data_IF_641722810377
#
_entry.id   IF_641722810377
#
_cell.length_a   1.000
_cell.length_b   1.000
_cell.length_c   1.000
_cell.angle_alpha   90.00
_cell.angle_beta   90.00
_cell.angle_gamma   90.00
#
_symmetry.space_group_name_H-M   'P 1'
#
loop_
_entity.id
_entity.type
_entity.pdbx_description
1 polymer ?
#
# COMPACT_ATOMS: atom_id res chain seq x y z
N UNK A 1 1.42 28.53 10.30
CA UNK A 1 0.04 27.86 11.48
C UNK A 1 -0.19 28.80 12.34
N UNK A 2 -0.64 29.93 12.65
CA UNK A 2 -1.56 30.13 13.77
C UNK A 2 -2.65 30.59 14.03
N UNK A 3 -3.25 29.66 14.08
CA UNK A 3 -4.69 30.29 15.24
C UNK A 3 -4.56 28.91 16.57
N UNK A 4 -5.60 29.91 17.11
CA UNK A 4 -6.61 29.20 18.42
C UNK A 4 -6.26 29.21 20.15
N UNK A 5 -4.87 28.54 20.42
CA UNK A 5 -4.33 28.25 21.32
C UNK A 5 -3.71 29.15 22.25
N UNK A 6 -3.00 30.28 21.22
CA UNK A 6 -1.86 30.95 22.44
C UNK A 6 -0.85 30.75 22.37
N UNK A 7 -0.41 29.36 21.72
CA UNK A 7 0.89 28.67 21.81
C UNK A 7 1.46 28.90 20.29
N UNK A 8 3.12 29.52 20.08
CA UNK A 8 3.35 29.57 19.18
C UNK A 8 4.47 28.37 18.88
N UNK A 9 3.90 27.42 18.06
CA UNK A 9 4.23 26.05 18.20
C UNK A 9 4.76 26.21 16.62
N UNK A 10 6.58 26.23 16.09
CA UNK A 10 6.58 25.82 14.77
C UNK A 10 6.00 24.85 14.53
N UNK A 11 6.13 24.41 13.55
CA UNK A 11 5.70 23.52 12.12
C UNK A 11 6.39 22.49 12.07
N UNK A 12 7.87 22.66 12.26
CA UNK A 12 9.02 21.34 12.76
C UNK A 12 8.40 20.81 13.79
N UNK A 13 7.90 21.00 15.40
CA UNK A 13 7.34 20.58 16.41
C UNK A 13 6.25 19.68 16.34
N UNK A 14 5.62 20.42 15.91
CA UNK A 14 3.98 19.81 15.40
C UNK A 14 4.62 18.41 14.28
N UNK A 15 5.39 19.33 13.71
CA UNK A 15 5.28 17.41 12.50
C UNK A 15 5.94 16.43 13.21
N UNK A 16 7.19 16.80 13.68
CA UNK A 16 7.56 15.48 15.13
C UNK A 16 6.92 14.75 15.87
N UNK A 17 6.27 15.65 16.63
CA UNK A 17 5.14 15.24 17.44
C UNK A 17 4.44 13.99 16.84
N UNK A 18 3.40 14.48 15.76
CA UNK A 18 2.70 13.22 14.91
C UNK A 18 3.57 12.73 14.42
N UNK A 19 4.82 12.57 13.43
CA UNK A 19 5.49 11.73 13.09
C UNK A 19 5.86 10.59 14.56
N UNK A 20 6.20 10.94 15.85
CA UNK A 20 6.41 10.05 16.82
C UNK A 20 4.93 9.43 17.29
N UNK A 21 3.98 10.08 17.21
CA UNK A 21 2.63 9.50 17.35
C UNK A 21 2.21 8.16 16.60
N UNK A 22 2.21 8.73 15.13
CA UNK A 22 2.04 7.79 14.09
C UNK A 22 3.44 6.12 14.48
N UNK A 23 4.34 6.65 14.42
CA UNK A 23 5.53 5.57 14.72
C UNK A 23 4.95 5.07 16.43
N UNK A 24 4.55 5.53 17.26
CA UNK A 24 3.82 4.87 18.23
C UNK A 24 2.87 3.92 18.59
N UNK A 25 1.49 4.20 17.24
CA UNK A 25 0.55 3.98 16.80
C UNK A 25 0.10 2.89 16.09
N UNK A 26 1.25 2.99 14.89
CA UNK A 26 1.81 1.83 13.98
C UNK A 26 2.67 1.19 13.74
N UNK A 27 3.77 1.74 14.63
CA UNK A 27 4.94 1.15 14.54
C UNK A 27 5.96 1.68 13.59
N UNK A 28 7.54 1.64 13.50
CA UNK A 28 8.13 2.41 13.06
C UNK A 28 7.60 1.81 10.81
N UNK A 29 7.82 2.50 10.27
CA UNK A 29 7.33 1.82 8.57
C UNK A 29 7.91 0.76 8.23
N UNK A 30 9.45 1.05 8.67
CA UNK A 30 10.12 0.21 8.11
C UNK A 30 10.09 -1.37 8.36
N UNK A 31 9.69 -1.32 9.99
CA UNK A 31 9.13 -2.74 10.29
C UNK A 31 7.74 -3.49 10.06
N UNK A 32 6.85 -2.56 9.28
CA UNK A 32 5.81 -3.00 8.52
C UNK A 32 6.30 -3.51 7.19
N UNK A 33 7.45 -3.37 6.40
CA UNK A 33 7.96 -4.02 5.65
C UNK A 33 8.61 -5.13 5.57
N UNK A 34 8.55 -5.16 6.47
CA UNK A 34 9.70 -6.35 7.04
C UNK A 34 8.29 -7.83 6.72
N UNK A 35 7.37 -7.39 7.16
CA UNK A 35 6.39 -8.30 7.72
C UNK A 35 5.32 -8.61 6.22
N UNK A 36 5.82 -7.68 5.22
CA UNK A 36 5.21 -8.25 4.11
C UNK A 36 5.17 -9.61 2.94
N UNK A 37 6.16 -10.07 3.40
CA UNK A 37 6.33 -11.86 2.98
C UNK A 37 5.46 -12.65 4.26
N UNK A 38 5.42 -12.48 5.57
CA UNK A 38 4.58 -13.02 5.69
C UNK A 38 2.79 -12.41 5.50
N UNK A 39 2.75 -11.28 5.17
CA UNK A 39 1.46 -11.16 5.13
C UNK A 39 0.87 -12.09 3.02
N UNK A 40 1.79 -11.71 2.48
CA UNK A 40 1.88 -12.90 1.52
C UNK A 40 1.77 -13.89 1.50
N UNK A 41 2.18 -14.49 2.36
CA UNK A 41 2.30 -16.18 2.67
C UNK A 41 0.57 -16.21 3.08
N UNK A 42 0.43 -15.42 3.89
CA UNK A 42 -1.01 -15.91 4.58
C UNK A 42 -1.96 -15.51 3.54
N UNK A 43 -2.29 -14.44 2.59
CA UNK A 43 -2.93 -14.06 1.50
C UNK A 43 -2.67 -14.93 0.59
N UNK A 44 -1.82 -15.92 0.44
CA UNK A 44 -1.92 -17.44 -0.55
C UNK A 44 -2.39 -18.42 0.57
N UNK A 45 -2.76 -18.43 1.67
CA UNK A 45 -3.02 -19.73 2.26
C UNK A 45 -4.79 -19.47 2.71
N UNK A 46 -5.36 -18.16 2.69
CA UNK A 46 -6.50 -17.49 3.09
C UNK A 46 -7.29 -17.85 1.96
N UNK A 47 -6.29 -17.13 0.57
CA UNK A 47 -7.20 -17.30 -0.77
C UNK A 47 -6.11 -17.87 -1.77
N UNK A 48 -6.72 -19.22 -1.74
CA UNK A 48 -5.95 -19.88 -2.98
C UNK A 48 -5.95 -19.80 -4.38
N UNK A 49 -5.06 -19.64 -4.71
CA UNK A 49 -4.83 -18.91 -6.70
C UNK A 49 -4.51 -17.99 -6.67
N UNK A 50 -4.13 -17.03 -5.31
CA UNK A 50 -4.05 -15.64 -5.31
C UNK A 50 -2.39 -15.51 -5.82
N UNK A 51 -2.14 -14.70 -6.51
CA UNK A 51 -0.53 -14.56 -7.28
C UNK A 51 -0.02 -13.12 -6.14
N UNK A 52 0.96 -13.87 -5.66
CA UNK A 52 1.88 -12.38 -4.95
C UNK A 52 3.27 -12.69 -5.52
N UNK A 53 3.73 -11.30 -5.61
CA UNK A 53 5.23 -11.25 -6.15
C UNK A 53 5.89 -9.68 -5.23
N UNK A 54 6.67 -10.22 -4.23
CA UNK A 54 7.30 -9.20 -3.32
C UNK A 54 9.01 -9.30 -4.13
N UNK A 55 9.50 -8.06 -4.16
CA UNK A 55 10.58 -7.61 -4.70
C UNK A 55 11.33 -6.94 -3.69
N UNK A 56 12.65 -7.32 -3.18
CA UNK A 56 13.79 -6.74 -2.84
C UNK A 56 15.02 -6.63 -3.28
N UNK A 57 15.53 -5.23 -3.20
CA UNK A 57 17.34 -4.86 -3.46
C UNK A 57 18.41 -5.99 -3.19
N UNK A 58 19.21 -5.58 -3.31
CA UNK A 58 20.48 -6.42 -2.90
C UNK A 58 20.81 -6.30 -1.16
N UNK A 59 19.66 -4.86 -0.86
CA UNK A 59 20.25 -4.40 0.41
C UNK A 59 19.29 -5.08 1.96
N UNK A 60 18.05 -5.98 1.17
CA UNK A 60 17.21 -6.35 1.57
C UNK A 60 15.72 -5.13 1.73
N UNK A 61 15.79 -4.14 1.15
CA UNK A 61 14.59 -3.14 1.37
C UNK A 61 13.76 -3.42 0.32
N UNK A 62 12.17 -3.13 0.15
CA UNK A 62 11.42 -3.06 -0.54
C UNK A 62 11.75 -2.37 -1.76
N UNK A 63 11.34 -2.89 -2.72
CA UNK A 63 11.40 -1.98 -3.95
C UNK A 63 10.06 -2.17 -4.53
N UNK A 64 9.28 -3.02 -4.45
CA UNK A 64 7.46 -2.86 -5.34
C UNK A 64 7.18 -4.64 -4.27
N UNK A 65 5.74 -4.59 -4.52
CA UNK A 65 5.06 -5.96 -4.25
C UNK A 65 3.70 -5.97 -5.43
N UNK A 66 3.51 -7.14 -6.25
CA UNK A 66 2.47 -7.03 -6.60
C UNK A 66 1.58 -8.03 -5.83
N UNK A 67 0.23 -8.16 -6.34
CA UNK A 67 -0.66 -8.72 -5.65
C UNK A 67 -1.79 -8.52 -6.44
N UNK A 68 -2.52 -10.49 -7.07
CA UNK A 68 -3.32 -10.87 -7.93
C UNK A 68 -4.25 -11.64 -7.29
N UNK A 69 -5.30 -11.03 -6.93
CA UNK A 69 -6.27 -11.90 -5.75
C UNK A 69 -6.99 -13.05 -6.81
N UNK A 70 -6.60 -14.27 -6.73
CA UNK A 70 -7.65 -14.94 -7.66
C UNK A 70 -9.05 -14.88 -8.01
N UNK A 71 -9.70 -14.31 -6.84
CA UNK A 71 -11.63 -13.84 -7.65
C UNK A 71 -10.79 -12.88 -8.78
N UNK A 72 -9.94 -12.14 -8.52
CA UNK A 72 -10.01 -10.63 -9.44
C UNK A 72 -9.25 -11.77 -10.80
N UNK A 73 -8.13 -12.38 -11.12
CA UNK A 73 -7.61 -13.01 -11.60
C UNK A 73 -9.28 -14.28 -12.31
N UNK A 74 -9.73 -14.74 -11.70
CA UNK A 74 -11.03 -15.52 -12.04
C UNK A 74 -12.17 -14.69 -13.11
N UNK A 75 -12.32 -13.44 -12.72
CA UNK A 75 -13.00 -12.22 -13.68
C UNK A 75 -12.92 -11.75 -14.54
N UNK A 76 -10.95 -11.68 -14.86
CA UNK A 76 -10.89 -11.49 -15.52
C UNK A 76 -10.85 -12.57 -16.99
N UNK A 77 -10.34 -13.56 -16.52
CA UNK A 77 -10.64 -14.77 -17.50
C UNK A 77 -11.93 -15.37 -18.08
N UNK A 78 -12.87 -14.75 -17.23
CA UNK A 78 -14.18 -15.66 -17.78
C UNK A 78 -14.87 -14.21 -18.01
N UNK A 79 -15.60 -13.18 -17.03
CA UNK A 79 -16.92 -12.04 -17.28
C UNK A 79 -16.18 -10.97 -17.83
N UNK A 80 -14.90 -10.48 -17.36
CA UNK A 80 -14.47 -9.38 -18.20
C UNK A 80 -14.07 -8.91 -18.94
N UNK A 81 -14.59 -7.68 -19.86
CA UNK A 81 -13.43 -7.17 -20.74
C UNK A 81 -12.23 -7.01 -21.03
N UNK A 82 -11.81 -7.16 -22.44
CA UNK A 82 -10.38 -6.73 -22.67
C UNK A 82 -9.66 -6.15 -21.89
N UNK A 83 -10.47 -4.46 -21.66
CA UNK A 83 -10.21 -2.86 -20.90
C UNK A 83 -9.55 -3.30 -19.81
N UNK A 84 -8.34 -2.87 -19.18
CA UNK A 84 -7.85 -3.10 -17.73
C UNK A 84 -7.63 -1.67 -17.91
N UNK A 85 -8.43 -0.68 -17.02
CA UNK A 85 -7.91 0.60 -15.99
C UNK A 85 -6.52 0.41 -15.33
N UNK A 86 -6.06 1.26 -15.07
CA UNK A 86 -4.88 1.59 -14.19
C UNK A 86 -4.65 2.97 -13.47
N UNK A 87 -4.87 3.07 -12.31
CA UNK A 87 -4.81 4.17 -11.48
C UNK A 87 -3.79 4.09 -10.08
N UNK A 88 -3.05 5.93 -10.42
CA UNK A 88 -1.98 5.53 -9.44
C UNK A 88 -2.46 6.88 -8.25
N UNK A 89 -2.29 6.15 -6.72
CA UNK A 89 -2.47 6.60 -6.12
C UNK A 89 -0.94 6.97 -5.41
N UNK A 90 -0.48 8.31 -4.86
CA UNK A 90 0.81 8.71 -3.78
C UNK A 90 0.06 8.46 -2.62
N UNK A 91 1.21 7.68 -1.98
CA UNK A 91 1.11 7.24 -0.58
C UNK A 91 1.88 8.06 -0.05
N UNK A 92 0.96 8.64 1.64
CA UNK A 92 1.60 9.99 2.22
C UNK A 92 2.81 8.55 3.15
N UNK A 93 3.56 9.02 3.41
CA UNK A 93 4.47 8.29 4.46
C UNK A 93 6.03 9.12 4.44
N UNK A 94 6.48 8.35 5.00
CA UNK A 94 7.96 8.80 4.94
C UNK A 94 8.71 8.13 3.78
N UNK A 95 8.09 7.13 2.90
CA UNK A 95 8.68 6.69 1.72
C UNK A 95 7.18 7.44 0.78
N UNK A 96 8.19 7.83 -0.12
CA UNK A 96 7.45 8.06 -1.85
C UNK A 96 7.25 7.43 -2.31
N UNK A 97 5.94 6.30 -1.88
CA UNK A 97 5.70 5.14 -2.84
C UNK A 97 4.30 5.21 -3.67
N UNK A 98 3.92 5.00 -4.63
CA UNK A 98 3.15 4.57 -5.90
C UNK A 98 2.27 3.02 -5.54
N UNK A 99 1.20 3.25 -4.97
CA UNK A 99 -0.10 2.13 -5.17
C UNK A 99 -0.42 1.87 -6.29
N UNK A 100 -0.44 1.12 -7.19
CA UNK A 100 -0.91 1.13 -8.71
C UNK A 100 -2.79 0.24 -8.16
N UNK A 101 -3.12 0.58 -8.89
CA UNK A 101 -4.42 -0.36 -8.93
C UNK A 101 -5.30 -0.67 -10.19
N UNK A 102 -5.03 -1.76 -10.31
CA UNK A 102 -6.25 -1.97 -11.69
C UNK A 102 -7.64 -2.77 -11.62
N UNK A 103 -8.20 -1.98 -12.09
CA UNK A 103 -9.59 -2.46 -12.44
C UNK A 103 -10.74 -2.44 -13.79
N UNK A 104 -10.76 -3.16 -14.23
CA UNK A 104 -11.66 -4.02 -15.62
C UNK A 104 -12.98 -3.94 -15.35
N UNK A 105 -13.12 -3.30 -16.47
CA UNK A 105 -14.70 -3.01 -16.36
C UNK A 105 -15.45 -3.87 -17.34
N UNK A 106 -16.78 -4.80 -16.80
CA UNK A 106 -17.32 -5.63 -17.59
C UNK A 106 -18.29 -4.81 -18.72
N UNK A 107 -18.27 -5.14 -20.05
CA UNK A 107 -18.92 -4.86 -21.59
C UNK A 107 -20.65 -4.79 -21.52
N UNK A 108 -21.13 -4.72 -20.11
CA UNK A 108 -22.53 -4.21 -20.13
C UNK A 108 -22.90 -3.02 -19.92
N UNK A 109 -22.38 -1.54 -20.69
CA UNK A 109 -22.78 -0.65 -20.57
C UNK A 109 -24.35 0.05 -21.21
#
# INVERSE_FOLDING_TARGET
MQVEHGLHLLYSKAWRAKDHVEAYVFGPPEESFKLLPAYCHRLKEVNPGTITVLKTNVANQFEYMFIAHSASLHGFRTVIGPVIAIDGTHLKGKFSDIMFVAICLDANI
#
